data_IF_505577941654
#
_entry.id   IF_505577941654
#
_cell.length_a   1.000
_cell.length_b   1.000
_cell.length_c   1.000
_cell.angle_alpha   90.00
_cell.angle_beta   90.00
_cell.angle_gamma   90.00
#
_symmetry.space_group_name_H-M   'P 1'
#
loop_
_entity.id
_entity.type
_entity.pdbx_description
1 polymer ?
#
# COMPACT_ATOMS: atom_id res chain seq x y z
N UNK A 1 -3.81 -13.79 -4.28
CA UNK A 1 -3.13 -14.04 -5.59
C UNK A 1 -3.98 -13.43 -6.63
N UNK A 2 -3.60 -11.93 -7.25
CA UNK A 2 -4.42 -11.63 -7.96
C UNK A 2 -4.77 -12.61 -9.15
N UNK A 3 -6.29 -12.37 -9.56
CA UNK A 3 -6.49 -13.03 -10.75
C UNK A 3 -5.78 -12.76 -12.25
N UNK A 4 -5.21 -13.61 -12.72
CA UNK A 4 -4.72 -12.92 -14.28
C UNK A 4 -5.49 -14.52 -15.29
N UNK A 5 -5.25 -13.80 -16.57
CA UNK A 5 -5.86 -14.71 -17.97
C UNK A 5 -5.16 -15.89 -17.65
N UNK A 6 -5.09 -16.72 -18.30
CA UNK A 6 -3.91 -18.03 -19.38
C UNK A 6 -3.01 -17.40 -20.15
N UNK A 7 -3.89 -16.35 -20.83
CA UNK A 7 -2.80 -15.80 -21.58
C UNK A 7 -1.21 -14.77 -21.09
N UNK A 8 -2.00 -14.30 -20.24
CA UNK A 8 -0.99 -13.27 -19.00
C UNK A 8 -0.15 -14.42 -18.39
N UNK A 9 -0.07 -15.46 -17.88
CA UNK A 9 0.41 -16.63 -17.44
C UNK A 9 1.79 -16.84 -18.46
N UNK A 10 1.01 -17.03 -19.63
CA UNK A 10 1.73 -17.55 -20.93
C UNK A 10 3.17 -16.20 -21.21
N UNK A 11 1.75 -15.14 -21.58
CA UNK A 11 3.23 -14.16 -21.81
C UNK A 11 4.10 -13.93 -21.16
N UNK A 12 3.75 -13.54 -19.92
CA UNK A 12 4.74 -13.26 -18.25
C UNK A 12 6.26 -14.41 -18.62
N UNK A 13 5.72 -15.09 -18.81
CA UNK A 13 7.35 -16.23 -19.02
C UNK A 13 7.63 -16.09 -20.35
N UNK A 14 7.18 -15.41 -21.19
CA UNK A 14 7.84 -15.46 -22.65
C UNK A 14 8.98 -14.64 -22.90
N UNK A 15 9.96 -15.29 -23.34
CA UNK A 15 11.73 -14.32 -23.56
C UNK A 15 11.52 -12.96 -23.97
N UNK A 16 10.54 -12.73 -24.99
CA UNK A 16 10.38 -11.76 -25.19
C UNK A 16 9.50 -10.89 -24.51
N UNK A 17 8.83 -9.64 -24.12
CA UNK A 17 7.19 -9.34 -23.93
C UNK A 17 7.49 -7.91 -23.69
N UNK A 18 6.07 -7.11 -24.06
CA UNK A 18 5.94 -5.58 -24.16
C UNK A 18 5.32 -5.59 -22.92
N UNK A 19 5.76 -4.66 -22.06
CA UNK A 19 5.32 -3.93 -21.02
C UNK A 19 5.21 -2.68 -20.61
N UNK A 20 4.35 -2.19 -19.97
CA UNK A 20 4.41 -0.88 -19.46
C UNK A 20 3.66 -0.60 -18.12
N UNK A 21 4.38 0.63 -17.30
CA UNK A 21 3.76 0.79 -16.30
C UNK A 21 2.66 1.98 -16.55
N UNK A 22 1.53 1.91 -15.70
CA UNK A 22 0.15 3.14 -15.91
C UNK A 22 -0.03 3.36 -14.67
N UNK A 23 -0.99 4.26 -14.64
CA UNK A 23 -1.56 4.45 -13.36
C UNK A 23 -2.12 5.93 -13.46
N UNK A 24 -2.86 6.75 -12.52
CA UNK A 24 -3.87 7.30 -11.95
C UNK A 24 -2.68 8.35 -10.51
N UNK A 25 -3.01 9.66 -10.96
CA UNK A 25 -2.76 10.68 -10.02
C UNK A 25 -3.80 11.31 -9.64
N UNK A 26 -4.16 10.85 -8.02
CA UNK A 26 -5.87 12.09 -7.77
C UNK A 26 -4.76 12.78 -6.90
N UNK A 27 -4.83 14.06 -7.48
CA UNK A 27 -4.70 15.55 -6.13
C UNK A 27 -5.61 15.78 -4.91
N UNK A 28 -5.53 16.34 -4.37
CA UNK A 28 -6.29 16.91 -3.23
C UNK A 28 -7.85 17.98 -3.46
N UNK A 29 -7.80 18.30 -4.31
CA UNK A 29 -8.13 19.31 -4.76
C UNK A 29 -9.17 18.34 -5.78
N UNK A 30 -9.27 17.46 -5.63
CA UNK A 30 -9.69 15.65 -7.10
C UNK A 30 -9.55 15.42 -8.64
N UNK A 31 -8.46 16.95 -8.82
CA UNK A 31 -7.67 16.75 -10.01
C UNK A 31 -6.99 15.35 -10.63
N UNK A 32 -7.69 14.94 -11.19
CA UNK A 32 -7.04 13.03 -11.84
C UNK A 32 -5.95 13.60 -13.02
N UNK A 33 -4.61 13.59 -12.77
CA UNK A 33 -3.92 13.04 -13.58
C UNK A 33 -3.50 11.61 -14.20
N UNK A 34 -3.56 11.23 -15.51
CA UNK A 34 -3.04 9.93 -16.22
C UNK A 34 -1.85 10.10 -16.12
N UNK A 35 -0.92 8.44 -15.84
CA UNK A 35 0.55 8.41 -15.65
C UNK A 35 0.60 7.22 -16.70
N UNK A 36 1.14 7.86 -17.89
CA UNK A 36 1.88 7.02 -18.81
C UNK A 36 3.27 7.20 -19.43
N UNK A 37 3.75 6.43 -20.40
CA UNK A 37 5.09 6.59 -20.41
C UNK A 37 5.17 8.02 -20.74
N UNK A 38 4.51 8.81 -21.35
CA UNK A 38 4.38 10.58 -21.61
C UNK A 38 5.41 11.19 -19.83
N UNK A 39 4.22 10.95 -18.88
CA UNK A 39 4.34 11.69 -17.72
C UNK A 39 5.28 10.93 -16.87
N UNK A 40 5.50 9.59 -16.92
CA UNK A 40 6.28 8.44 -16.30
C UNK A 40 8.05 8.69 -17.46
N UNK A 41 9.08 8.86 -15.80
CA UNK A 41 10.45 8.95 -16.53
C UNK A 41 10.43 7.40 -16.43
N UNK A 42 11.06 6.84 -17.59
CA UNK A 42 11.37 5.58 -17.72
C UNK A 42 12.79 5.02 -16.53
N UNK A 43 12.20 3.93 -16.31
CA UNK A 43 13.48 3.46 -15.06
C UNK A 43 13.15 4.20 -13.88
N UNK A 44 12.46 4.93 -13.43
CA UNK A 44 12.37 5.89 -11.91
C UNK A 44 11.66 5.19 -11.18
N UNK A 45 10.25 4.26 -11.57
CA UNK A 45 9.76 3.37 -10.75
C UNK A 45 10.35 2.48 -9.78
N UNK A 46 10.47 2.87 -8.56
CA UNK A 46 10.73 1.98 -7.48
C UNK A 46 9.38 1.49 -6.70
N UNK A 47 9.04 0.31 -6.14
CA UNK A 47 8.12 0.13 -5.03
C UNK A 47 8.94 -1.24 -4.58
N UNK A 48 8.82 -0.55 -3.50
CA UNK A 48 9.88 -1.70 -1.94
C UNK A 48 8.27 -1.86 -0.77
N UNK A 49 8.05 -3.19 -1.28
CA UNK A 49 7.26 -3.81 -0.09
C UNK A 49 8.24 -4.32 0.44
N UNK A 50 8.54 -4.19 1.67
CA UNK A 50 9.32 -5.50 2.41
C UNK A 50 8.30 -5.82 3.68
N UNK A 51 8.54 -7.30 3.63
CA UNK A 51 8.24 -7.72 5.04
C UNK A 51 9.11 -7.66 6.22
N UNK A 52 9.95 -7.51 6.12
CA UNK A 52 11.55 -7.70 6.89
C UNK A 52 12.18 -6.46 6.65
N UNK A 53 12.84 -5.27 8.20
CA UNK A 53 13.76 -4.39 8.15
C UNK A 53 14.54 -4.52 8.51
N UNK A 54 15.26 -5.87 9.25
CA UNK A 54 16.68 -6.26 9.34
C UNK A 54 16.96 -7.50 8.78
N UNK A 55 17.81 -8.10 9.57
CA UNK A 55 18.44 -9.35 9.01
C UNK A 55 17.69 -10.57 9.89
N UNK A 56 17.04 -10.64 10.96
CA UNK A 56 15.83 -11.13 11.36
C UNK A 56 14.70 -11.01 11.27
N UNK A 57 13.64 -12.08 10.66
CA UNK A 57 12.15 -12.15 10.49
C UNK A 57 11.37 -11.94 11.62
N UNK A 58 10.79 -10.97 11.52
CA UNK A 58 9.82 -10.53 12.49
C UNK A 58 8.19 -10.91 12.26
N UNK A 59 7.21 -11.94 13.07
CA UNK A 59 6.27 -11.95 12.47
C UNK A 59 5.75 -10.73 13.35
N UNK A 60 4.03 -10.94 12.62
CA UNK A 60 3.20 -9.61 13.02
C UNK A 60 3.53 -8.43 12.70
N UNK A 61 4.50 -8.15 12.28
CA UNK A 61 5.41 -6.90 11.97
C UNK A 61 4.53 -5.73 10.87
N UNK A 62 4.06 -4.67 10.90
CA UNK A 62 3.32 -4.26 9.78
C UNK A 62 4.60 -2.83 9.21
N UNK A 63 4.68 -3.48 7.92
CA UNK A 63 5.56 -2.52 7.36
C UNK A 63 5.30 -1.82 6.29
N UNK A 64 5.30 -0.27 6.78
CA UNK A 64 5.17 0.32 4.88
C UNK A 64 5.23 0.51 3.75
N UNK A 65 4.60 -0.04 2.86
CA UNK A 65 5.11 -0.45 1.40
C UNK A 65 5.40 1.00 0.78
N UNK A 66 6.15 1.40 0.28
CA UNK A 66 6.96 2.79 -0.71
C UNK A 66 6.75 2.42 -2.08
N UNK A 67 6.45 3.70 -2.58
CA UNK A 67 6.42 4.11 -3.90
C UNK A 67 7.45 5.53 -4.65
N UNK A 68 8.25 5.07 -4.82
CA UNK A 68 8.92 6.05 -5.53
C UNK A 68 9.08 6.34 -7.01
N UNK A 69 8.99 7.75 -7.60
CA UNK A 69 8.78 7.30 -8.75
C UNK A 69 9.32 9.09 -9.47
N UNK A 70 9.12 9.47 -10.65
CA UNK A 70 9.64 10.55 -11.23
C UNK A 70 8.50 10.76 -12.52
N UNK A 71 8.36 12.13 -12.48
CA UNK A 71 7.02 12.74 -13.13
C UNK A 71 7.45 13.71 -14.06
N UNK A 72 7.66 14.09 -15.04
CA UNK A 72 7.04 14.98 -15.89
C UNK A 72 6.50 15.94 -15.72
N UNK A 73 6.36 16.91 -15.56
CA UNK A 73 5.10 18.16 -15.09
C UNK A 73 5.54 19.40 -14.96
N UNK A 74 4.11 20.44 -15.23
CA UNK A 74 5.18 21.76 -15.29
C UNK A 74 4.57 22.13 -13.60
N UNK A 75 3.37 21.30 -12.51
CA UNK A 75 2.83 21.43 -11.82
C UNK A 75 4.01 21.78 -10.38
N UNK A 76 3.25 22.60 -9.66
CA UNK A 76 4.22 22.69 -8.74
C UNK A 76 4.30 21.61 -7.61
N UNK A 77 5.14 21.42 -7.11
CA UNK A 77 5.35 19.83 -6.02
C UNK A 77 4.62 19.98 -4.95
N UNK A 78 3.66 21.18 -4.74
CA UNK A 78 3.26 21.38 -3.84
C UNK A 78 1.95 21.17 -3.80
N UNK A 79 0.85 20.60 -4.74
CA UNK A 79 0.35 19.97 -5.43
C UNK A 79 -0.12 18.41 -5.27
N UNK A 80 1.37 17.78 -4.91
CA UNK A 80 1.01 16.27 -5.07
C UNK A 80 1.35 16.31 -3.55
N UNK A 81 1.77 16.68 -2.31
CA UNK A 81 0.95 16.21 -1.37
C UNK A 81 -0.58 15.99 -1.08
N UNK A 82 -0.61 14.46 -0.33
CA UNK A 82 -1.60 14.00 0.05
C UNK A 82 -2.22 13.47 -0.83
N UNK A 83 -1.52 13.53 -2.52
CA UNK A 83 -2.09 13.07 -3.32
C UNK A 83 -2.63 11.24 -3.50
N UNK A 84 -3.33 11.22 -3.98
CA UNK A 84 -3.74 9.58 -4.22
C UNK A 84 -2.60 8.85 -5.49
N UNK A 85 -2.32 7.89 -5.53
CA UNK A 85 -1.42 7.64 -6.49
C UNK A 85 -1.76 5.84 -6.72
N UNK A 86 -2.27 5.45 -7.58
CA UNK A 86 -2.81 4.29 -7.63
C UNK A 86 -1.85 3.89 -9.46
N UNK A 87 -1.35 2.42 -9.40
CA UNK A 87 -0.09 2.33 -10.33
C UNK A 87 -0.72 0.82 -10.76
N UNK A 88 -0.51 0.52 -12.08
CA UNK A 88 -0.99 -0.48 -12.56
C UNK A 88 0.63 -1.21 -13.34
N UNK A 89 0.91 -2.49 -13.28
CA UNK A 89 1.49 -2.61 -14.63
C UNK A 89 0.73 -3.75 -15.84
N UNK A 90 0.85 -3.69 -16.87
CA UNK A 90 0.08 -4.14 -18.10
C UNK A 90 1.19 -4.29 -18.79
N UNK A 91 0.65 -5.85 -19.54
CA UNK A 91 1.47 -7.04 -20.28
C UNK A 91 0.43 -6.68 -21.37
N UNK A 92 1.67 -7.22 -22.86
CA UNK A 92 0.72 -7.30 -23.90
C UNK A 92 0.44 -8.43 -24.13
N UNK A 93 -0.81 -9.11 -24.39
CA UNK A 93 -0.60 -10.53 -24.88
C UNK A 93 -0.43 -10.63 -26.27
N UNK A 94 -0.97 -11.82 -26.54
CA UNK A 94 -0.35 -12.18 -28.12
C UNK A 94 -1.19 -11.67 -28.94
N UNK A 95 -2.59 -11.56 -28.47
CA UNK A 95 -3.52 -10.84 -29.62
C UNK A 95 -3.51 -9.04 -29.70
N UNK A 96 -2.52 -8.64 -28.94
CA UNK A 96 -2.30 -7.60 -28.69
C UNK A 96 -2.85 -6.43 -27.66
N UNK A 97 -3.85 -6.83 -26.83
CA UNK A 97 -4.75 -6.41 -25.67
C UNK A 97 -3.65 -6.50 -24.38
N UNK A 98 -3.49 -5.44 -23.91
CA UNK A 98 -3.49 -5.26 -22.38
C UNK A 98 -4.30 -5.84 -21.58
N UNK A 99 -3.41 -6.88 -21.13
CA UNK A 99 -4.09 -6.73 -19.64
C UNK A 99 -3.29 -6.42 -18.01
N UNK A 100 -3.97 -5.71 -17.28
CA UNK A 100 -3.02 -4.59 -16.09
C UNK A 100 -3.47 -5.43 -14.95
N UNK A 101 -2.47 -5.44 -14.23
CA UNK A 101 -2.36 -5.83 -12.61
C UNK A 101 -2.38 -5.01 -12.04
N UNK A 102 -2.89 -4.42 -10.85
CA UNK A 102 -2.58 -3.22 -9.70
C UNK A 102 -1.41 -3.92 -8.91
N UNK A 103 -0.87 -2.69 -9.19
CA UNK A 103 0.63 -2.57 -8.11
C UNK A 103 0.51 -1.88 -6.63
N UNK A 104 -0.76 -1.55 -6.77
CA UNK A 104 -1.24 -0.76 -4.96
C UNK A 104 -2.08 0.72 -5.31
N UNK A 105 -2.09 0.73 -4.40
CA UNK A 105 -3.19 2.48 -3.69
C UNK A 105 -1.76 3.11 -2.71
N UNK A 106 -1.27 4.12 -3.04
CA UNK A 106 -0.03 4.90 -2.24
C UNK A 106 -0.92 6.21 -1.84
N UNK A 107 -0.22 7.03 -0.81
CA UNK A 107 -0.17 8.47 -0.40
C UNK A 107 1.35 8.89 -1.02
N UNK A 108 1.02 9.99 -1.56
CA UNK A 108 2.36 10.79 -1.44
C UNK A 108 2.09 11.71 -0.34
N UNK A 109 3.46 11.50 0.08
CA UNK A 109 4.21 12.38 1.43
C UNK A 109 5.39 13.33 1.19
N UNK A 110 5.76 12.80 0.29
CA UNK A 110 6.80 13.88 -0.20
C UNK A 110 7.40 13.97 -2.09
N UNK A 111 7.65 14.93 -1.87
CA UNK A 111 7.47 15.90 -3.68
C UNK A 111 8.80 16.71 -3.41
N UNK A 112 10.05 16.40 -4.29
CA UNK A 112 11.00 17.42 -4.80
C UNK A 112 10.97 17.68 -6.04
N UNK A 113 11.30 18.81 -5.98
CA UNK A 113 11.22 19.74 -7.53
C UNK A 113 12.69 19.57 -8.15
N UNK A 114 12.96 19.13 -9.27
CA UNK A 114 14.27 18.65 -9.93
C UNK A 114 13.76 19.87 -11.09
N UNK A 115 15.24 20.38 -12.02
CA UNK A 115 14.93 20.63 -13.27
C UNK A 115 13.66 20.14 -14.09
N UNK A 116 13.72 19.19 -14.23
CA UNK A 116 13.04 18.55 -15.63
C UNK A 116 11.72 17.68 -14.78
N UNK A 117 11.52 17.54 -13.48
CA UNK A 117 10.76 16.79 -13.25
C UNK A 117 10.46 16.76 -11.64
N UNK A 118 8.98 15.97 -11.12
CA UNK A 118 9.31 16.15 -9.66
C UNK A 118 9.46 14.65 -9.01
N UNK A 119 10.55 14.64 -8.19
CA UNK A 119 10.84 13.12 -7.82
C UNK A 119 9.43 12.96 -6.72
N UNK A 120 8.88 12.20 -6.60
CA UNK A 120 7.80 11.73 -5.28
C UNK A 120 8.22 10.28 -4.46
N UNK A 121 7.60 10.24 -3.34
CA UNK A 121 7.87 9.14 -2.68
C UNK A 121 6.28 9.37 -2.53
N UNK A 122 5.88 8.45 -2.41
CA UNK A 122 4.35 7.30 -1.91
C UNK A 122 4.39 6.31 -0.82
N UNK A 123 3.81 6.84 -0.21
CA UNK A 123 3.59 5.19 1.29
C UNK A 123 1.93 4.82 1.13
N UNK A 124 2.15 3.64 1.39
CA UNK A 124 0.44 2.86 1.56
C UNK A 124 -0.36 2.97 2.66
N UNK A 125 -1.40 2.59 2.63
CA UNK A 125 -2.37 3.04 3.31
C UNK A 125 -1.83 2.55 5.03
N UNK A 126 -0.74 2.14 4.86
CA UNK A 126 -0.08 1.84 6.81
C UNK A 126 0.12 3.27 7.34
N UNK A 127 0.50 3.73 6.00
CA UNK A 127 1.06 5.21 6.53
C UNK A 127 0.52 5.75 8.22
N UNK A 128 -1.18 5.63 7.62
CA UNK A 128 -1.92 6.19 8.41
C UNK A 128 -2.09 5.41 9.65
N UNK A 129 -1.53 4.44 10.33
CA UNK A 129 -0.80 3.80 11.52
C UNK A 129 -0.12 4.59 12.37
N UNK A 130 0.70 5.12 11.25
CA UNK A 130 1.59 5.77 11.97
C UNK A 130 1.70 6.94 12.89
N UNK A 131 0.40 7.77 13.45
CA UNK A 131 -0.16 8.11 14.16
C UNK A 131 0.17 7.93 15.68
N UNK A 132 0.14 8.61 16.87
CA UNK A 132 0.08 8.23 17.72
C UNK A 132 -1.33 7.72 18.74
N UNK A 133 -0.73 6.82 19.17
CA UNK A 133 -1.84 6.01 19.79
C UNK A 133 -2.49 6.85 21.02
N UNK A 134 -3.47 6.89 21.36
CA UNK A 134 -4.44 8.05 22.53
C UNK A 134 -4.55 7.55 23.67
N UNK A 135 -4.08 6.33 23.80
CA UNK A 135 -4.26 5.59 24.79
C UNK A 135 -5.94 4.77 25.05
N UNK A 136 -6.52 4.59 24.02
CA UNK A 136 -8.03 4.10 24.29
C UNK A 136 -8.18 2.44 24.37
N UNK A 137 -8.80 2.31 25.56
CA UNK A 137 -8.60 0.50 25.74
C UNK A 137 -9.40 0.22 24.38
N UNK A 138 -9.07 -1.01 23.65
CA UNK A 138 -9.49 -1.64 22.70
C UNK A 138 -9.58 -3.17 22.99
N UNK A 139 -11.08 -3.67 23.04
CA UNK A 139 -11.12 -4.69 23.36
C UNK A 139 -12.02 -6.00 22.32
N UNK A 140 -12.01 -6.93 22.21
CA UNK A 140 -12.14 -7.87 21.41
C UNK A 140 -11.58 -8.85 20.64
N UNK A 141 -12.32 -9.74 20.22
CA UNK A 141 -11.30 -10.36 19.19
C UNK A 141 -10.57 -10.01 18.03
N UNK A 142 -9.09 -10.45 17.42
CA UNK A 142 -8.03 -10.22 16.77
C UNK A 142 -9.23 -9.38 15.47
N UNK A 143 -10.27 -9.73 15.20
CA UNK A 143 -10.84 -8.87 13.55
C UNK A 143 -11.34 -7.64 14.45
N UNK A 144 -12.12 -7.65 15.27
CA UNK A 144 -12.63 -6.51 16.17
C UNK A 144 -11.88 -5.48 16.47
N UNK A 145 -10.72 -5.87 17.05
CA UNK A 145 -9.00 -4.80 17.51
C UNK A 145 -8.62 -4.04 16.29
N UNK A 146 -8.70 -5.51 14.94
CA UNK A 146 -8.25 -4.37 14.04
C UNK A 146 -9.31 -3.56 13.30
N UNK A 147 -10.52 -3.34 13.27
CA UNK A 147 -11.52 -2.63 12.91
C UNK A 147 -11.75 -1.63 13.58
N UNK A 148 -11.01 -1.84 15.00
CA UNK A 148 -11.25 -0.63 16.21
C UNK A 148 -10.22 0.51 15.64
N UNK A 149 -9.06 -0.37 15.25
CA UNK A 149 -7.53 0.49 14.60
C UNK A 149 -7.84 0.88 13.70
N UNK A 150 -8.54 0.17 12.73
CA UNK A 150 -8.82 0.96 11.44
C UNK A 150 -9.32 1.89 11.09
N UNK A 151 -10.93 2.09 11.65
CA UNK A 151 -11.95 2.95 12.26
C UNK A 151 -10.89 4.78 12.81
N UNK A 152 -10.45 4.21 14.28
CA UNK A 152 -9.47 5.47 14.53
C UNK A 152 -8.77 5.92 13.27
N UNK A 153 -8.05 5.02 12.55
CA UNK A 153 -7.36 5.67 11.36
C UNK A 153 -7.58 6.05 9.78
N UNK A 154 -8.90 5.73 9.97
CA UNK A 154 -9.78 6.26 8.65
C UNK A 154 -9.50 5.29 7.69
N UNK A 155 -9.38 3.93 7.93
CA UNK A 155 -9.16 2.66 7.13
C UNK A 155 -10.18 1.87 6.91
N UNK A 156 -10.22 1.35 6.16
CA UNK A 156 -11.02 0.14 5.92
C UNK A 156 -10.30 -1.03 5.99
N UNK A 157 -11.13 -2.29 6.45
CA UNK A 157 -10.18 -3.66 6.24
C UNK A 157 -10.58 -4.23 5.13
N UNK A 158 -9.82 -4.85 4.18
CA UNK A 158 -10.26 -5.76 3.19
C UNK A 158 -9.92 -7.42 3.70
N UNK A 159 -10.16 -7.54 4.65
CA UNK A 159 -10.27 -9.40 5.07
C UNK A 159 -11.99 -9.44 5.99
N UNK A 160 -12.79 -10.09 5.63
CA UNK A 160 -13.78 -10.38 6.45
C UNK A 160 -13.20 -11.02 8.05
N UNK A 161 -14.15 -11.03 8.45
CA UNK A 161 -14.46 -11.81 10.13
C UNK A 161 -13.91 -13.25 9.70
N UNK A 162 -14.73 -13.92 8.96
CA UNK A 162 -14.28 -15.35 8.55
C UNK A 162 -12.58 -15.59 7.81
N UNK A 163 -12.29 -14.79 7.70
CA UNK A 163 -10.87 -14.87 6.94
C UNK A 163 -10.08 -14.92 7.75
N UNK A 164 -10.09 -13.86 9.18
CA UNK A 164 -9.14 -13.38 10.17
C UNK A 164 -9.15 -15.07 11.25
N UNK A 165 -10.30 -15.17 11.26
CA UNK A 165 -10.60 -16.39 12.32
C UNK A 165 -10.13 -17.41 11.62
N UNK A 166 -9.69 -17.63 10.43
CA UNK A 166 -9.41 -18.78 9.68
C UNK A 166 -7.51 -18.87 9.97
N UNK A 167 -7.05 -17.62 9.87
CA UNK A 167 -5.80 -17.65 10.04
C UNK A 167 -5.19 -18.51 11.23
N UNK A 168 -5.83 -18.58 12.51
CA UNK A 168 -5.46 -19.49 13.56
C UNK A 168 -6.34 -19.48 14.84
N UNK A 169 -6.41 -20.41 15.78
CA UNK A 169 -6.99 -20.68 16.91
C UNK A 169 -7.05 -19.62 17.98
N UNK A 170 -6.02 -18.88 17.83
CA UNK A 170 -5.88 -17.43 18.68
C UNK A 170 -7.12 -16.53 18.07
N UNK A 171 -7.38 -16.03 16.69
CA UNK A 171 -8.21 -15.36 16.24
C UNK A 171 -9.24 -15.03 16.84
N UNK A 172 -10.07 -15.99 17.70
CA UNK A 172 -11.64 -16.16 18.37
C UNK A 172 -10.86 -15.61 19.76
N UNK A 173 -9.85 -15.44 20.46
CA UNK A 173 -9.74 -15.00 21.49
C UNK A 173 -9.98 -13.74 22.25
N UNK A 174 -10.50 -13.47 22.86
CA UNK A 174 -11.08 -12.17 23.12
C UNK A 174 -9.56 -10.88 24.15
N UNK A 175 -9.27 -10.52 23.60
CA UNK A 175 -8.02 -9.58 24.30
C UNK A 175 -8.39 -8.07 24.49
N UNK A 176 -7.59 -7.37 25.11
CA UNK A 176 -7.57 -6.05 25.65
C UNK A 176 -6.19 -5.32 24.94
N UNK A 177 -6.49 -4.43 24.57
CA UNK A 177 -5.05 -3.66 24.20
C UNK A 177 -5.21 -1.94 25.08
N UNK A 178 -3.92 -1.50 26.13
CA UNK A 178 -4.42 -0.41 26.69
C UNK A 178 -2.97 0.31 26.74
N UNK A 179 -3.20 1.29 27.38
CA UNK A 179 -2.14 2.50 27.93
C UNK A 179 -1.15 1.01 28.76
N UNK A 180 -1.45 0.10 29.18
CA UNK A 180 -0.45 -0.36 30.23
C UNK A 180 0.62 -0.81 29.33
N UNK A 181 0.49 -1.71 27.64
CA UNK A 181 0.99 -2.01 27.66
C UNK A 181 1.80 -1.10 26.33
N UNK A 182 2.05 -0.16 26.83
CA UNK A 182 3.63 0.46 26.37
C UNK A 182 3.56 0.90 24.54
N UNK A 183 2.29 0.96 23.97
CA UNK A 183 2.17 1.03 22.77
C UNK A 183 2.23 2.58 22.61
N UNK A 184 3.04 3.08 21.18
CA UNK A 184 2.99 4.52 21.06
C UNK A 184 1.87 4.98 19.64
N UNK A 185 1.82 4.03 18.70
CA UNK A 185 1.43 4.48 17.45
C UNK A 185 0.15 3.56 17.79
N UNK A 186 -0.69 3.68 16.17
CA UNK A 186 -1.50 2.61 16.10
C UNK A 186 -0.96 1.26 15.30
N UNK A 187 0.18 1.55 14.83
CA UNK A 187 0.72 0.40 13.88
C UNK A 187 1.44 -0.39 14.95
N UNK A 188 2.16 0.23 16.21
CA UNK A 188 1.98 -0.88 17.21
C UNK A 188 0.76 -2.17 17.51
N UNK A 189 -0.15 -1.11 17.45
CA UNK A 189 -1.36 -1.39 18.22
C UNK A 189 -1.64 -2.95 17.53
N UNK A 190 -1.50 -2.62 15.70
CA UNK A 190 -2.18 -3.69 14.57
C UNK A 190 -0.90 -4.65 15.01
N UNK A 191 0.22 -3.86 15.16
CA UNK A 191 1.13 -5.72 15.23
C UNK A 191 1.08 -6.86 16.35
N UNK A 192 0.70 -5.70 17.40
CA UNK A 192 0.43 -6.83 18.78
C UNK A 192 -0.95 -7.82 18.63
N UNK A 193 -1.35 -7.47 17.81
CA UNK A 193 -3.08 -7.52 17.09
C UNK A 193 -2.67 -9.21 16.13
N UNK A 194 -1.24 -8.64 15.10
CA UNK A 194 -1.10 -9.27 13.92
C UNK A 194 0.00 -10.79 14.93
N UNK A 195 0.36 -10.38 16.63
CA UNK A 195 0.88 -11.09 16.55
C UNK A 195 0.72 -12.24 17.11
N UNK A 196 -1.19 -12.12 17.59
CA UNK A 196 -1.86 -12.78 18.28
C UNK A 196 -2.08 -14.08 17.14
N UNK A 197 -2.11 -13.81 15.72
CA UNK A 197 -3.08 -14.73 14.17
C UNK A 197 -1.96 -15.30 13.68
#
# INVERSE_FOLDING_TARGET
MYPVSEAYKTAIRARTRTDRVTGTLTLTDGTVLPLTAAELMSGSLTLDNQCVTGEELAFGCAYLGQAALNLRTALSRHAFYGARLCLAYGLQLPDGQWEEVPLGSYTVAEAERRALYVSIKAYDNLLALQRRYDGTVLQGTAYELLGQIADACGLTLGQTAGEVAALNENAALVCQIGPADGLKSWRDCASAVAQLV
#
